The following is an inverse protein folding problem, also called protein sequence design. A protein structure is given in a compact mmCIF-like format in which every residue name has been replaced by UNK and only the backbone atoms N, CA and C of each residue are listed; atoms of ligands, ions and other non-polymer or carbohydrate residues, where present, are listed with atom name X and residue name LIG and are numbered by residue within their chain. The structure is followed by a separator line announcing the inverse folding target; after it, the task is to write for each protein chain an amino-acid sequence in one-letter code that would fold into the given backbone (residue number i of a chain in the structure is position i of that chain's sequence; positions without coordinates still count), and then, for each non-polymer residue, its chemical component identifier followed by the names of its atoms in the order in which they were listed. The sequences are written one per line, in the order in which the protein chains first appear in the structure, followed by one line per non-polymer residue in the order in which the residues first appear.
data_IF_386497984685
#
_entry.id   IF_386497984685
#
_cell.length_a   1.000
_cell.length_b   1.000
_cell.length_c   1.000
_cell.angle_alpha   90.00
_cell.angle_beta   90.00
_cell.angle_gamma   90.00
#
_symmetry.space_group_name_H-M   'P 1'
#
loop_
_entity.id
_entity.type
_entity.pdbx_description
1 polymer ?
#
# COMPACT_ATOMS: atom_id res chain seq x y z
N UNK A 1 43.80 -11.39 20.34
CA UNK A 1 42.82 -10.63 21.70
C UNK A 1 43.01 -8.96 21.09
N UNK A 2 41.98 -8.18 20.36
CA UNK A 2 40.37 -9.03 20.86
C UNK A 2 39.66 -8.64 19.41
N UNK A 3 39.21 -9.27 18.80
CA UNK A 3 37.57 -9.17 18.55
C UNK A 3 37.17 -8.70 17.22
N UNK A 4 36.89 -9.75 16.43
CA UNK A 4 35.43 -9.55 15.76
C UNK A 4 34.23 -8.90 16.06
N UNK A 5 33.69 -7.84 16.27
CA UNK A 5 32.67 -7.43 15.88
C UNK A 5 32.03 -6.81 14.90
N UNK A 6 31.56 -7.46 14.04
CA UNK A 6 30.61 -7.12 12.70
C UNK A 6 29.57 -6.14 12.96
N UNK A 7 29.82 -4.47 13.48
CA UNK A 7 29.19 -3.84 13.81
C UNK A 7 27.92 -3.58 12.05
N UNK A 8 26.75 -3.58 12.18
CA UNK A 8 26.04 -3.05 10.99
C UNK A 8 26.35 -1.57 11.44
N UNK A 9 27.10 -0.75 10.98
CA UNK A 9 27.23 0.78 10.84
C UNK A 9 26.13 1.76 10.50
N UNK A 10 25.31 1.50 11.30
CA UNK A 10 23.75 2.43 11.44
C UNK A 10 23.94 4.34 10.86
N UNK A 11 25.14 4.50 11.05
CA UNK A 11 25.84 6.12 10.58
C UNK A 11 26.25 6.11 9.52
N UNK A 12 26.60 5.11 8.62
CA UNK A 12 26.79 4.53 7.13
C UNK A 12 25.96 4.70 6.09
N UNK A 13 24.96 3.85 6.65
CA UNK A 13 23.34 3.90 5.83
C UNK A 13 22.63 5.23 6.07
N UNK A 14 22.75 5.73 7.10
CA UNK A 14 22.07 7.42 7.20
C UNK A 14 22.71 8.36 6.01
N UNK A 15 24.21 8.29 5.76
CA UNK A 15 24.64 9.00 5.40
C UNK A 15 24.87 8.80 3.01
N UNK A 16 24.53 7.33 2.88
CA UNK A 16 24.18 7.01 1.84
C UNK A 16 23.00 7.37 1.39
N UNK A 17 22.22 8.00 1.54
CA UNK A 17 20.52 8.22 1.20
C UNK A 17 20.05 10.15 0.40
N UNK A 18 21.56 10.49 1.09
CA UNK A 18 21.65 11.86 1.05
C UNK A 18 22.31 12.30 -0.11
N UNK A 19 21.06 12.61 -1.80
CA UNK A 19 21.80 12.83 -3.13
C UNK A 19 22.06 14.62 -2.66
N UNK A 20 22.94 14.91 -2.60
CA UNK A 20 23.03 16.15 -2.96
C UNK A 20 23.98 15.96 -4.14
N UNK A 21 23.35 16.20 -5.16
CA UNK A 21 23.05 16.24 -6.35
C UNK A 21 23.30 17.91 -6.91
N UNK A 22 23.74 19.22 -6.90
CA UNK A 22 23.64 19.89 -7.77
C UNK A 22 23.68 20.34 -9.12
N UNK A 23 22.50 20.69 -9.40
CA UNK A 23 21.88 21.39 -11.21
C UNK A 23 21.60 22.19 -11.37
N UNK A 24 21.58 23.10 -12.16
CA UNK A 24 20.70 23.97 -12.22
C UNK A 24 19.97 24.71 -13.32
N UNK A 25 18.96 25.77 -13.23
CA UNK A 25 17.74 26.07 -13.90
C UNK A 25 18.06 25.61 -15.39
N UNK A 26 16.60 25.76 -15.83
CA UNK A 26 16.28 25.75 -17.26
C UNK A 26 14.78 26.05 -17.39
N UNK A 27 13.85 26.85 -17.67
CA UNK A 27 12.39 26.97 -18.15
C UNK A 27 12.13 26.31 -19.22
N UNK A 28 10.59 25.42 -18.73
CA UNK A 28 9.92 25.87 -20.14
C UNK A 28 8.42 25.31 -19.59
N UNK A 29 7.56 25.86 -20.19
CA UNK A 29 5.93 25.76 -20.06
C UNK A 29 5.09 25.77 -18.62
N UNK A 30 4.95 26.71 -17.97
CA UNK A 30 4.19 27.04 -16.55
C UNK A 30 2.62 27.46 -17.72
N UNK A 31 2.27 26.82 -18.44
CA UNK A 31 0.50 27.37 -19.45
C UNK A 31 -0.03 25.79 -19.87
N UNK A 32 -1.21 25.57 -19.06
CA UNK A 32 -2.39 25.07 -19.46
C UNK A 32 -2.26 23.41 -18.55
N UNK A 33 -3.82 23.23 -19.10
CA UNK A 33 -4.39 21.65 -18.68
C UNK A 33 -3.97 21.23 -17.25
N UNK A 34 -4.80 21.94 -15.81
CA UNK A 34 -5.77 21.53 -14.55
C UNK A 34 -7.13 21.75 -15.39
N UNK A 35 -7.85 21.19 -16.66
CA UNK A 35 -9.45 21.29 -17.02
C UNK A 35 -9.03 19.98 -17.23
N UNK A 36 -9.62 19.28 -16.19
CA UNK A 36 -9.90 17.75 -16.04
C UNK A 36 -10.71 17.73 -14.78
N UNK A 37 -12.39 17.22 -14.92
CA UNK A 37 -13.27 17.72 -14.05
C UNK A 37 -13.17 16.53 -12.59
N UNK A 38 -13.53 16.62 -11.53
CA UNK A 38 -13.81 15.79 -10.62
C UNK A 38 -15.05 14.64 -10.75
N UNK A 39 -15.06 14.00 -12.13
CA UNK A 39 -15.58 13.37 -12.44
C UNK A 39 -15.95 11.74 -11.74
N UNK A 40 -16.88 11.73 -10.20
CA UNK A 40 -16.87 10.49 -10.14
C UNK A 40 -16.31 9.23 -9.39
N UNK A 41 -15.97 10.03 -7.98
CA UNK A 41 -14.97 9.31 -7.08
C UNK A 41 -16.32 8.12 -6.14
N UNK A 42 -17.00 7.81 -7.22
CA UNK A 42 -17.89 6.68 -6.61
C UNK A 42 -17.64 5.15 -7.75
N UNK A 43 -16.20 5.56 -7.46
CA UNK A 43 -15.46 4.21 -8.01
C UNK A 43 -15.71 3.13 -7.16
N UNK A 44 -16.54 2.23 -7.11
CA UNK A 44 -16.96 1.25 -6.12
C UNK A 44 -15.70 0.38 -5.91
N UNK A 45 -14.85 0.74 -4.77
CA UNK A 45 -13.82 0.18 -4.06
C UNK A 45 -13.80 -1.47 -3.81
N UNK A 46 -13.61 -2.07 -5.00
CA UNK A 46 -13.40 -3.41 -5.17
C UNK A 46 -12.88 -4.18 -3.55
N UNK A 47 -14.21 -4.64 -2.79
CA UNK A 47 -13.55 -5.04 -1.87
C UNK A 47 -12.70 -6.34 -1.85
N UNK A 48 -11.58 -6.71 -1.63
CA UNK A 48 -10.74 -7.86 -1.14
C UNK A 48 -11.25 -8.37 -0.36
N UNK A 49 -11.51 -10.09 -0.37
CA UNK A 49 -11.70 -10.59 1.22
C UNK A 49 -10.27 -11.93 1.22
N UNK A 50 -10.57 -12.31 2.42
CA UNK A 50 -9.87 -13.54 2.33
C UNK A 50 -10.21 -14.85 2.86
N UNK A 51 -10.23 -16.14 2.41
CA UNK A 51 -10.15 -16.97 2.64
C UNK A 51 -9.98 -18.00 4.10
N UNK A 52 -11.12 -18.53 4.69
CA UNK A 52 -10.58 -18.67 5.87
C UNK A 52 -9.74 -19.99 6.43
N UNK A 53 -9.54 -20.54 5.25
CA UNK A 53 -8.97 -21.79 5.50
C UNK A 53 -7.69 -21.81 4.98
N UNK A 54 -8.04 -21.12 3.59
CA UNK A 54 -6.65 -20.89 2.71
C UNK A 54 -5.81 -19.65 2.55
N UNK A 55 -6.51 -18.88 3.42
CA UNK A 55 -5.79 -17.51 3.19
C UNK A 55 -5.67 -16.71 2.09
N UNK A 56 -5.93 -17.38 1.00
CA UNK A 56 -6.01 -16.84 -0.22
C UNK A 56 -6.84 -15.60 -0.89
N UNK A 57 -6.63 -14.66 -1.57
CA UNK A 57 -7.13 -13.08 -1.65
C UNK A 57 -8.19 -13.44 -2.57
N UNK A 58 -9.68 -13.43 -2.35
CA UNK A 58 -10.32 -13.26 -3.15
C UNK A 58 -11.28 -12.12 -3.99
N UNK A 59 -11.38 -11.82 -4.79
CA UNK A 59 -11.99 -10.89 -5.44
C UNK A 59 -13.88 -11.71 -5.87
N UNK A 60 -14.75 -10.96 -5.10
CA UNK A 60 -16.22 -11.05 -5.21
C UNK A 60 -17.12 -9.71 -5.69
N UNK A 61 -17.83 -10.24 -6.59
CA UNK A 61 -18.77 -9.10 -7.14
C UNK A 61 -20.24 -9.08 -6.12
N UNK A 62 -20.61 -8.11 -6.09
CA UNK A 62 -21.62 -8.15 -5.30
C UNK A 62 -22.84 -9.33 -6.33
N UNK A 63 -23.87 -9.78 -5.62
CA UNK A 63 -23.98 -10.92 -6.09
C UNK A 63 -23.48 -11.89 -6.88
N UNK A 64 -22.54 -12.50 -6.89
CA UNK A 64 -21.62 -13.52 -7.16
C UNK A 64 -21.73 -14.68 -5.21
N UNK A 65 -21.88 -15.60 -5.66
CA UNK A 65 -22.07 -16.69 -4.86
C UNK A 65 -20.58 -16.53 -3.87
N UNK A 66 -20.50 -16.86 -2.71
CA UNK A 66 -19.73 -16.95 -1.64
C UNK A 66 -19.17 -18.04 -1.85
N UNK A 67 -17.98 -18.15 -2.61
CA UNK A 67 -16.96 -19.36 -2.40
C UNK A 67 -15.70 -18.79 -3.17
N UNK A 68 -14.52 -19.99 -2.44
CA UNK A 68 -13.52 -19.34 -2.90
C UNK A 68 -12.86 -20.58 -3.68
N UNK A 69 -12.38 -19.48 -4.57
CA UNK A 69 -11.69 -20.31 -6.02
C UNK A 69 -10.68 -21.58 -5.93
N UNK A 70 -9.97 -21.32 -5.07
CA UNK A 70 -8.39 -22.72 -4.67
C UNK A 70 -9.48 -23.94 -3.99
N UNK A 71 -9.95 -23.52 -2.97
CA UNK A 71 -10.38 -24.30 -1.71
C UNK A 71 -12.25 -24.97 -1.78
N UNK A 72 -13.06 -24.28 -2.52
CA UNK A 72 -14.20 -24.04 -2.02
C UNK A 72 -15.18 -23.78 -0.93
N UNK A 73 -14.30 -23.30 -0.45
CA UNK A 73 -15.15 -23.42 1.15
C UNK A 73 -16.13 -21.89 1.19
N UNK A 74 -16.55 -21.38 1.89
CA UNK A 74 -17.66 -20.51 1.69
C UNK A 74 -17.71 -19.62 2.74
N UNK A 75 -16.77 -19.50 3.64
CA UNK A 75 -16.40 -18.60 5.19
C UNK A 75 -15.28 -17.51 3.92
N UNK A 76 -15.70 -15.88 4.21
CA UNK A 76 -14.61 -15.42 3.89
C UNK A 76 -14.72 -14.07 4.70
N UNK A 77 -13.57 -13.67 4.81
CA UNK A 77 -13.26 -12.37 5.92
C UNK A 77 -13.30 -10.99 5.01
N UNK A 78 -13.44 -10.48 5.55
CA UNK A 78 -13.41 -8.75 4.82
C UNK A 78 -11.91 -8.24 5.26
N UNK A 79 -10.86 -8.18 4.11
CA UNK A 79 -9.48 -7.22 4.42
C UNK A 79 -9.84 -6.44 5.33
N UNK A 80 -8.38 -6.12 6.47
CA UNK A 80 -8.18 -4.74 7.11
C UNK A 80 -7.98 -3.50 5.88
N UNK A 81 -8.49 -2.43 6.38
CA UNK A 81 -8.50 -1.15 5.59
C UNK A 81 -6.60 -0.67 6.23
N UNK A 82 -5.89 -0.48 4.93
CA UNK A 82 -4.75 -0.31 5.23
C UNK A 82 -4.68 1.17 5.30
N UNK A 83 -5.57 1.93 4.34
CA UNK A 83 -5.81 3.41 4.26
C UNK A 83 -6.55 4.24 5.29
N UNK A 84 -6.97 3.65 6.38
CA UNK A 84 -7.84 3.92 7.10
C UNK A 84 -7.48 3.55 8.69
N UNK A 85 -6.42 4.46 9.80
CA UNK A 85 -6.20 3.68 10.65
C UNK A 85 -7.50 3.68 11.65
N UNK A 86 -7.63 2.99 12.32
CA UNK A 86 -8.48 2.51 13.62
C UNK A 86 -8.21 3.68 14.90
N UNK A 87 -8.56 4.63 15.09
CA UNK A 87 -8.09 5.23 16.53
C UNK A 87 -8.96 4.74 17.72
N UNK A 88 -8.04 4.58 18.53
CA UNK A 88 -8.50 4.51 19.97
C UNK A 88 -8.18 4.70 21.32
N UNK A 89 -8.81 5.20 22.31
CA UNK A 89 -8.58 5.54 23.65
C UNK A 89 -8.02 4.70 24.04
N UNK A 90 -6.80 4.87 25.43
CA UNK A 90 -6.41 3.82 26.16
C UNK A 90 -7.62 4.96 27.52
N UNK A 91 -8.29 3.36 27.70
CA UNK A 91 -8.91 3.92 29.32
C UNK A 91 -8.61 2.31 29.66
#
# INVERSE_FOLDING_TARGET
MASSDGGFDFDAVLRADNPTGGGEAGDNNTAGMFAGGIADLESQVAVTYLCGECGAYVDIKPHDAVRCRECGHRILYKLRQKQRPCVYEAR
#
